data_IF_627839174621
#
_entry.id   IF_627839174621
#
_cell.length_a   1.000
_cell.length_b   1.000
_cell.length_c   1.000
_cell.angle_alpha   90.00
_cell.angle_beta   90.00
_cell.angle_gamma   90.00
#
_symmetry.space_group_name_H-M   'P 1'
#
loop_
_entity.id
_entity.type
_entity.pdbx_description
1 polymer ?
#
# COMPACT_ATOMS: atom_id res chain seq x y z
N UNK A 1 -6.00 7.36 19.30
CA UNK A 1 -5.85 7.74 17.90
C UNK A 1 -5.92 6.38 16.99
N UNK A 2 -6.87 6.30 16.30
CA UNK A 2 -7.15 5.39 15.52
C UNK A 2 -6.61 5.66 14.05
N UNK A 3 -5.87 4.87 13.02
CA UNK A 3 -5.73 4.79 11.36
C UNK A 3 -6.35 4.03 11.32
N UNK A 4 -6.85 4.12 9.76
CA UNK A 4 -7.42 3.32 8.73
C UNK A 4 -6.85 3.23 7.80
N UNK A 5 -5.68 1.92 7.70
CA UNK A 5 -5.14 1.77 6.50
C UNK A 5 -5.71 0.54 5.18
N UNK A 6 -5.14 1.39 4.14
CA UNK A 6 -5.67 0.32 3.17
C UNK A 6 -4.42 0.31 1.74
N UNK A 7 -4.55 -1.09 1.03
CA UNK A 7 -3.81 -0.65 0.17
C UNK A 7 -4.31 -1.29 -0.86
N UNK A 8 -4.02 -1.59 -2.49
CA UNK A 8 -4.19 -2.29 -3.43
C UNK A 8 -6.09 -2.28 -3.52
N UNK A 9 -6.37 -1.09 -3.76
CA UNK A 9 -7.81 -0.90 -4.42
C UNK A 9 -8.70 -0.95 -5.35
N UNK A 10 -7.45 -0.77 -6.59
CA UNK A 10 -7.37 -1.66 -7.90
C UNK A 10 -8.74 -1.07 -8.17
N UNK A 11 -9.14 0.11 -8.80
CA UNK A 11 -10.29 0.90 -9.50
C UNK A 11 -11.79 0.11 -8.70
N UNK A 12 -11.63 -0.56 -7.55
CA UNK A 12 -12.94 -1.28 -6.88
C UNK A 12 -13.41 -0.43 -6.14
N UNK A 13 -14.02 0.87 -6.89
CA UNK A 13 -14.73 1.45 -5.73
C UNK A 13 -15.77 0.99 -5.21
N UNK A 14 -16.78 -0.28 -5.67
CA UNK A 14 -17.55 -1.03 -4.74
C UNK A 14 -17.33 -1.80 -3.27
N UNK A 15 -15.47 -1.99 -3.41
CA UNK A 15 -15.10 -2.46 -2.56
C UNK A 15 -14.52 -1.43 -1.63
N UNK A 16 -13.96 -0.13 -2.35
CA UNK A 16 -13.62 0.80 -1.53
C UNK A 16 -14.96 1.27 -0.83
N UNK A 17 -15.67 1.93 -1.28
CA UNK A 17 -17.02 2.16 -0.61
C UNK A 17 -17.14 1.19 0.65
N UNK A 18 -17.46 -0.19 0.22
CA UNK A 18 -17.54 -1.01 1.62
C UNK A 18 -16.74 -1.14 2.81
N UNK A 19 -15.90 -1.01 2.58
CA UNK A 19 -14.69 -0.93 3.61
C UNK A 19 -14.77 0.12 4.35
N UNK A 20 -14.61 1.57 3.89
CA UNK A 20 -15.17 2.73 4.04
C UNK A 20 -16.62 2.75 5.13
N UNK A 21 -17.33 2.22 4.53
CA UNK A 21 -18.75 2.36 5.73
C UNK A 21 -18.70 1.38 6.40
N UNK A 22 -17.69 0.65 6.46
CA UNK A 22 -17.62 -0.29 8.18
C UNK A 22 -16.62 -0.47 8.91
N UNK A 23 -15.68 0.97 8.29
CA UNK A 23 -14.43 0.83 8.66
C UNK A 23 -14.62 1.30 10.49
N UNK A 24 -15.89 2.11 10.73
CA UNK A 24 -15.85 2.67 12.15
C UNK A 24 -15.60 3.93 12.28
N UNK A 25 -15.14 4.78 13.34
CA UNK A 25 -15.06 6.14 13.63
C UNK A 25 -13.24 5.49 13.93
N UNK A 26 -12.31 6.28 12.66
CA UNK A 26 -10.83 6.87 12.89
C UNK A 26 -10.43 8.19 12.64
N UNK A 27 -9.54 8.49 13.25
CA UNK A 27 -8.92 9.79 13.08
C UNK A 27 -8.08 10.14 11.66
N UNK A 28 -7.66 9.00 10.67
CA UNK A 28 -6.87 9.33 10.05
C UNK A 28 -6.86 7.90 8.76
N UNK A 29 -6.55 8.24 8.08
CA UNK A 29 -6.62 7.43 6.79
C UNK A 29 -5.37 7.37 5.93
N UNK A 30 -4.79 6.32 5.64
CA UNK A 30 -3.61 6.12 5.26
C UNK A 30 -4.06 4.84 3.84
N UNK A 31 -3.35 5.01 2.40
CA UNK A 31 -3.68 4.34 1.63
C UNK A 31 -2.02 4.11 1.11
N UNK A 32 -2.17 3.07 0.80
CA UNK A 32 -0.45 2.75 0.68
C UNK A 32 -0.40 2.16 -0.90
N UNK A 33 -1.17 2.76 -2.01
CA UNK A 33 -0.85 2.76 -3.35
C UNK A 33 -1.51 1.31 -4.11
N UNK A 34 -1.37 1.67 -5.27
CA UNK A 34 -2.55 0.47 -6.28
C UNK A 34 -3.92 0.89 -6.01
N UNK A 35 -4.14 2.75 -6.06
CA UNK A 35 -5.56 3.18 -6.19
C UNK A 35 -5.94 3.09 -7.63
N UNK A 36 -5.08 2.45 -8.35
CA UNK A 36 -5.77 2.33 -9.73
C UNK A 36 -5.32 1.15 -10.38
N UNK A 37 -6.16 0.76 -11.60
CA UNK A 37 -5.51 -0.69 -11.76
C UNK A 37 -6.74 -1.89 -12.02
N UNK A 38 -6.38 -3.04 -12.86
CA UNK A 38 -7.53 -3.37 -13.33
C UNK A 38 -8.96 -2.97 -13.17
N UNK A 39 -9.60 -2.54 -11.62
CA UNK A 39 -11.04 -2.72 -11.76
C UNK A 39 -11.31 -1.46 -12.32
N UNK A 40 -13.12 -0.96 -12.77
CA UNK A 40 -13.18 0.01 -14.05
C UNK A 40 -13.51 1.14 -13.30
N UNK A 41 -13.54 1.82 -12.04
CA UNK A 41 -13.81 2.79 -11.40
C UNK A 41 -12.61 3.45 -11.00
N UNK A 42 -11.43 3.85 -11.48
CA UNK A 42 -10.16 4.63 -11.57
C UNK A 42 -10.35 6.47 -10.66
N UNK A 43 -11.07 6.94 -11.06
CA UNK A 43 -11.71 8.57 -11.07
C UNK A 43 -12.16 8.40 -9.77
N UNK A 44 -13.50 7.24 -9.47
CA UNK A 44 -14.08 7.80 -8.37
C UNK A 44 -13.44 7.49 -7.27
N UNK A 45 -12.58 6.01 -7.40
CA UNK A 45 -11.56 5.83 -6.27
C UNK A 45 -10.62 7.26 -6.08
N UNK A 46 -9.83 7.78 -6.95
CA UNK A 46 -9.14 8.95 -6.70
C UNK A 46 -9.73 10.15 -6.02
N UNK A 47 -10.61 10.28 -6.20
CA UNK A 47 -11.45 11.57 -6.00
C UNK A 47 -12.12 11.12 -4.52
N UNK A 48 -12.39 9.90 -4.09
CA UNK A 48 -12.88 9.28 -2.71
C UNK A 48 -11.21 9.19 -1.85
N UNK A 49 -9.88 9.05 -2.52
CA UNK A 49 -8.95 8.86 -1.63
C UNK A 49 -8.83 10.54 -1.12
N UNK A 50 -8.30 11.31 -2.32
CA UNK A 50 -8.20 12.72 -2.39
C UNK A 50 -9.31 13.31 -1.29
N UNK A 51 -10.10 12.83 -1.12
CA UNK A 51 -11.43 13.83 -0.48
C UNK A 51 -10.81 13.70 1.16
N UNK A 52 -10.32 12.03 1.57
CA UNK A 52 -10.36 11.51 3.14
C UNK A 52 -8.75 11.08 3.42
N UNK A 53 -7.88 10.64 2.29
CA UNK A 53 -6.32 9.86 2.96
C UNK A 53 -5.61 11.17 3.43
N UNK A 54 -5.21 11.09 4.52
CA UNK A 54 -4.40 12.01 5.41
C UNK A 54 -2.94 11.76 4.58
N UNK A 55 -2.65 9.99 4.15
CA UNK A 55 -1.65 9.84 3.33
C UNK A 55 -1.51 8.93 2.12
N UNK A 56 -1.40 9.65 1.24
CA UNK A 56 -1.20 8.57 0.17
C UNK A 56 -0.32 8.10 -0.48
N UNK A 57 0.23 6.65 -1.07
CA UNK A 57 1.07 6.67 -1.75
C UNK A 57 1.10 6.17 -3.14
N UNK A 58 1.89 6.25 -4.09
CA UNK A 58 1.65 5.40 -5.55
C UNK A 58 1.95 3.99 -5.21
N UNK A 59 1.49 3.18 -5.88
CA UNK A 59 1.65 2.04 -6.21
C UNK A 59 2.52 1.69 -7.34
N UNK A 60 2.94 0.41 -7.80
CA UNK A 60 3.25 0.35 -9.42
C UNK A 60 2.26 0.55 -10.60
N UNK A 61 0.65 0.07 -10.08
CA UNK A 61 -0.33 0.13 -11.08
C UNK A 61 -0.60 1.65 -11.57
N UNK A 62 -0.15 2.48 -10.48
CA UNK A 62 -0.74 3.85 -10.11
C UNK A 62 0.00 4.22 -11.25
N UNK A 63 1.32 4.34 -11.36
CA UNK A 63 3.01 4.86 -11.93
C UNK A 63 2.29 3.90 -13.30
N UNK A 64 1.99 3.10 -13.61
CA UNK A 64 1.89 2.28 -15.34
C UNK A 64 0.72 2.59 -16.01
N UNK A 65 -0.66 3.43 -14.91
CA UNK A 65 -1.54 3.95 -15.47
C UNK A 65 -0.96 5.75 -16.10
N UNK A 66 -0.21 6.00 -15.14
CA UNK A 66 0.19 7.19 -15.54
C UNK A 66 1.68 7.28 -17.06
N UNK A 67 1.93 6.39 -17.27
CA UNK A 67 3.12 5.55 -17.80
C UNK A 67 4.28 6.01 -17.39
N UNK A 68 4.58 6.27 -15.95
CA UNK A 68 6.01 6.21 -15.56
C UNK A 68 6.75 5.56 -15.65
N UNK A 69 6.34 4.48 -15.73
CA UNK A 69 7.10 2.47 -15.64
C UNK A 69 6.79 1.99 -17.04
N UNK A 70 7.14 0.45 -17.18
CA UNK A 70 7.07 0.10 -18.22
C UNK A 70 6.11 -0.64 -17.89
N UNK A 71 4.75 -1.31 -19.08
CA UNK A 71 4.11 -2.17 -18.55
C UNK A 71 4.52 -3.17 -19.36
N UNK A 72 5.65 -3.85 -19.73
CA UNK A 72 6.35 -4.91 -20.03
C UNK A 72 6.31 -5.87 -18.64
N UNK A 73 6.42 -5.60 -17.65
CA UNK A 73 6.81 -6.12 -16.22
C UNK A 73 5.21 -6.68 -15.74
N UNK A 74 4.08 -6.06 -16.05
CA UNK A 74 3.12 -6.34 -16.00
C UNK A 74 2.29 -7.48 -17.09
N UNK A 75 1.26 -9.00 -16.33
CA UNK A 75 0.62 -9.73 -17.01
C UNK A 75 -0.03 -9.04 -17.58
N UNK A 76 -0.25 -9.79 -19.17
CA UNK A 76 -1.32 -9.30 -20.40
C UNK A 76 -2.76 -8.55 -19.79
N UNK A 77 -3.30 -8.87 -18.98
CA UNK A 77 -4.66 -8.41 -18.20
C UNK A 77 -4.11 -7.27 -17.89
N UNK A 78 -3.18 -6.88 -16.97
CA UNK A 78 -2.65 -6.07 -16.01
C UNK A 78 -2.55 -4.83 -16.63
N UNK A 79 -1.45 -5.13 -17.81
CA UNK A 79 -1.11 -4.12 -19.02
C UNK A 79 -2.61 -3.89 -19.84
N UNK A 80 -3.64 -4.38 -19.87
CA UNK A 80 -4.51 -3.95 -20.70
C UNK A 80 -5.36 -2.89 -19.43
N UNK A 81 -5.77 -3.64 -18.74
CA UNK A 81 -6.14 -2.63 -17.70
C UNK A 81 -5.63 -1.10 -17.24
N UNK A 82 -4.61 -1.39 -17.11
CA UNK A 82 -3.32 0.08 -16.62
C UNK A 82 -3.33 1.17 -17.79
N UNK A 83 -3.59 0.33 -19.47
CA UNK A 83 -3.61 1.16 -20.01
C UNK A 83 -5.32 1.71 -20.40
N UNK A 84 -5.82 0.49 -20.17
CA UNK A 84 -7.52 1.63 -19.87
C UNK A 84 -7.85 2.24 -18.98
N UNK A 85 -7.15 2.07 -17.90
CA UNK A 85 -7.79 2.85 -16.51
C UNK A 85 -7.02 4.41 -17.04
N UNK A 86 -5.72 4.67 -16.98
CA UNK A 86 -4.86 5.77 -17.91
C UNK A 86 -5.47 6.86 -18.88
N UNK A 87 -6.35 5.88 -19.64
CA UNK A 87 -7.17 6.74 -20.54
C UNK A 87 -8.70 7.07 -19.99
N UNK A 88 -9.14 6.49 -18.78
CA UNK A 88 -10.14 6.95 -18.33
C UNK A 88 -10.00 7.96 -17.10
N UNK A 89 -8.92 8.56 -16.86
CA UNK A 89 -8.59 9.75 -15.83
C UNK A 89 -9.06 10.67 -15.93
N UNK A 90 -9.16 11.77 -15.60
CA UNK A 90 -9.43 13.03 -15.45
C UNK A 90 -8.21 13.56 -15.42
N UNK A 91 -8.16 15.07 -15.49
CA UNK A 91 -6.60 15.49 -15.55
C UNK A 91 -6.07 15.68 -14.03
N UNK A 92 -7.70 16.26 -13.47
CA UNK A 92 -7.33 16.59 -11.89
C UNK A 92 -6.73 15.46 -11.26
N UNK A 93 -7.66 14.45 -11.48
CA UNK A 93 -7.06 13.11 -10.81
C UNK A 93 -5.94 12.09 -11.53
N UNK A 94 -5.24 12.49 -12.48
CA UNK A 94 -4.06 12.30 -12.98
C UNK A 94 -2.77 13.28 -12.19
N UNK A 95 -3.55 14.02 -11.87
CA UNK A 95 -2.62 15.23 -11.38
C UNK A 95 -1.99 15.02 -10.19
N UNK A 96 -3.21 14.85 -9.35
CA UNK A 96 -3.56 14.00 -7.96
C UNK A 96 -1.86 13.08 -7.97
N UNK A 97 -2.11 12.26 -8.77
CA UNK A 97 -1.25 11.01 -8.45
C UNK A 97 0.34 10.86 -9.40
N UNK A 98 0.12 12.05 -9.93
CA UNK A 98 1.32 12.22 -10.30
C UNK A 98 2.51 13.04 -9.39
N UNK A 99 2.06 13.30 -8.30
CA UNK A 99 3.15 13.58 -7.11
C UNK A 99 3.36 13.09 -6.20
N UNK A 100 2.48 11.81 -6.18
CA UNK A 100 2.59 10.86 -4.98
C UNK A 100 4.22 9.80 -4.90
N UNK A 101 4.63 9.46 -3.79
CA UNK A 101 5.65 8.99 -3.58
C UNK A 101 5.41 7.31 -3.54
N UNK A 102 5.91 6.33 -3.77
CA UNK A 102 5.76 4.75 -3.67
C UNK A 102 6.01 4.94 -2.14
N UNK A 103 7.11 5.40 -1.47
CA UNK A 103 7.46 5.19 0.33
C UNK A 103 7.52 6.80 0.83
N UNK A 104 6.84 6.76 1.94
CA UNK A 104 7.00 8.03 3.06
C UNK A 104 7.19 7.64 4.34
N UNK A 105 8.03 8.26 5.07
CA UNK A 105 7.88 8.47 6.27
C UNK A 105 6.84 9.64 7.04
N UNK A 106 5.98 8.57 8.06
CA UNK A 106 5.52 9.59 8.83
C UNK A 106 6.09 10.56 9.98
N UNK A 107 6.64 9.23 10.62
CA UNK A 107 7.28 10.04 12.07
C UNK A 107 7.86 9.17 12.41
N UNK A 108 9.28 9.37 13.59
CA UNK A 108 9.88 7.87 14.16
C UNK A 108 9.57 6.92 14.67
N UNK A 109 8.50 6.29 14.68
CA UNK A 109 7.78 5.42 15.17
C UNK A 109 6.63 4.40 13.63
N UNK A 110 7.04 5.02 12.35
CA UNK A 110 6.13 4.77 11.07
C UNK A 110 6.31 5.16 10.23
N UNK A 111 6.86 3.85 9.17
CA UNK A 111 7.42 3.59 7.63
C UNK A 111 6.29 3.50 6.76
N UNK A 112 5.65 4.17 5.60
CA UNK A 112 4.48 3.58 4.48
C UNK A 112 5.60 3.26 3.49
N UNK A 113 5.15 2.14 2.69
CA UNK A 113 6.12 1.86 1.40
C UNK A 113 5.00 1.19 0.47
N UNK A 114 4.77 1.47 -0.80
CA UNK A 114 3.63 0.56 -1.35
C UNK A 114 4.29 -1.26 -1.25
N UNK A 115 5.37 -1.53 -2.11
CA UNK A 115 6.52 -2.38 -2.24
C UNK A 115 7.19 -3.00 -0.92
N UNK A 116 8.29 -2.32 -0.81
CA UNK A 116 9.03 -2.65 0.60
C UNK A 116 9.98 -1.24 0.64
N UNK A 117 10.55 -1.37 1.80
CA UNK A 117 12.03 -0.31 1.93
C UNK A 117 12.69 -0.15 0.73
N UNK A 118 12.77 -1.68 0.35
CA UNK A 118 14.33 -1.78 -0.57
C UNK A 118 13.99 -1.44 -2.19
N UNK A 119 12.85 -1.83 -2.40
CA UNK A 119 12.36 -1.33 -3.46
C UNK A 119 10.26 -0.95 -3.71
N UNK A 120 11.04 0.27 -3.04
CA UNK A 120 9.09 0.55 -3.08
C UNK A 120 8.06 0.69 -3.80
N UNK A 121 7.80 0.23 -4.90
CA UNK A 121 7.30 -0.07 -6.10
C UNK A 121 7.07 -1.41 -6.16
N UNK A 122 7.79 -2.41 -6.06
CA UNK A 122 8.02 -3.65 -7.12
C UNK A 122 8.57 -4.82 -5.87
N UNK A 123 9.11 -4.58 -4.68
CA UNK A 123 9.29 -6.05 -4.39
C UNK A 123 8.35 -6.37 -3.23
N UNK A 124 7.49 -7.52 -3.46
CA UNK A 124 6.79 -8.21 -2.78
C UNK A 124 7.99 -9.03 -1.65
N UNK A 125 7.06 -8.53 -0.38
CA UNK A 125 8.09 -9.24 0.54
C UNK A 125 6.80 -9.78 1.43
N UNK A 126 7.06 -11.00 1.10
CA UNK A 126 6.70 -12.38 1.55
C UNK A 126 7.03 -13.38 2.03
N UNK A 127 8.59 -13.44 2.28
CA UNK A 127 9.30 -14.54 3.15
C UNK A 127 10.13 -13.71 4.36
N UNK A 128 10.36 -14.73 5.00
CA UNK A 128 11.71 -14.35 5.98
C UNK A 128 13.08 -13.36 5.97
N UNK A 129 13.53 -14.04 5.01
CA UNK A 129 14.68 -13.67 4.51
C UNK A 129 14.49 -12.06 3.54
N UNK A 130 13.63 -11.95 2.51
CA UNK A 130 13.06 -10.41 2.11
C UNK A 130 12.91 -9.44 3.46
N UNK A 131 12.10 -9.82 4.70
CA UNK A 131 11.81 -9.29 5.80
C UNK A 131 13.31 -8.69 6.64
N UNK A 132 13.93 -9.61 6.42
CA UNK A 132 15.41 -9.32 7.23
C UNK A 132 16.55 -8.62 6.73
N UNK A 133 16.12 -8.71 5.23
CA UNK A 133 17.05 -8.01 4.04
C UNK A 133 16.40 -6.55 4.47
N UNK A 134 15.04 -6.03 4.65
CA UNK A 134 14.82 -4.64 4.45
C UNK A 134 14.88 -3.88 6.11
N UNK A 135 14.63 -4.90 7.17
CA UNK A 135 14.64 -4.27 8.59
C UNK A 135 16.22 -3.62 8.70
N UNK A 136 17.38 -3.93 8.06
CA UNK A 136 18.33 -3.11 8.09
C UNK A 136 17.84 -1.51 7.42
N UNK A 137 17.03 -1.57 6.47
CA UNK A 137 16.65 -0.01 6.00
C UNK A 137 15.88 1.21 6.28
N UNK A 138 15.32 0.84 7.28
CA UNK A 138 14.31 1.44 8.12
C UNK A 138 14.89 1.47 10.08
N UNK A 139 14.25 2.43 10.64
CA UNK A 139 14.60 2.22 12.21
C UNK A 139 13.17 2.04 12.79
N UNK A 140 12.39 2.98 12.55
CA UNK A 140 10.72 2.96 12.66
C UNK A 140 10.34 1.73 13.13
N UNK A 141 9.15 1.67 14.11
CA UNK A 141 9.04 0.49 14.80
C UNK A 141 8.30 -0.54 13.78
N UNK A 142 7.07 0.27 13.24
CA UNK A 142 6.57 -0.59 11.73
C UNK A 142 6.79 0.32 10.39
N UNK A 143 6.85 -0.93 9.60
CA UNK A 143 6.60 -0.15 8.43
C UNK A 143 5.64 -1.06 7.50
N UNK A 144 4.31 -0.11 7.17
CA UNK A 144 3.11 -0.92 6.57
C UNK A 144 3.85 -0.90 4.98
N UNK A 145 2.91 -2.05 4.48
CA UNK A 145 4.04 -2.12 3.04
C UNK A 145 2.12 -2.77 2.49
N UNK A 146 2.00 -2.62 1.13
CA UNK A 146 1.13 -3.25 0.46
C UNK A 146 1.17 -4.06 -0.84
N UNK A 147 1.33 -4.39 -2.15
CA UNK A 147 1.44 -4.77 -2.88
C UNK A 147 1.57 -5.93 -3.39
N UNK A 148 1.25 -7.01 -2.16
CA UNK A 148 1.23 -8.60 -2.14
C UNK A 148 -0.30 -9.03 -2.20
N UNK A 149 -1.44 -7.90 -2.08
CA UNK A 149 -2.75 -8.58 -1.58
C UNK A 149 -2.78 -9.10 -0.36
N UNK A 150 -1.76 -9.54 0.47
CA UNK A 150 -2.06 -10.50 1.25
C UNK A 150 -1.83 -9.85 2.44
N UNK A 151 -2.68 -9.67 3.80
CA UNK A 151 -2.32 -9.74 5.17
C UNK A 151 -1.62 -10.75 5.60
N UNK A 152 -0.16 -9.53 6.30
CA UNK A 152 1.04 -10.18 7.04
C UNK A 152 1.83 -9.55 8.09
N UNK A 153 1.96 -10.12 8.60
CA UNK A 153 2.81 -9.90 9.91
C UNK A 153 4.18 -10.31 10.03
N UNK A 154 5.24 -9.43 9.44
CA UNK A 154 6.32 -10.17 10.05
C UNK A 154 6.91 -9.40 11.60
N UNK A 155 8.02 -10.23 11.96
CA UNK A 155 8.55 -9.50 13.45
C UNK A 155 10.17 -9.79 13.59
N UNK A 156 10.48 -8.53 13.91
CA UNK A 156 12.14 -8.43 14.45
C UNK A 156 12.00 -8.54 15.71
N UNK A 157 12.51 -9.37 16.46
CA UNK A 157 12.91 -9.31 17.92
C UNK A 157 14.25 -8.56 18.39
N UNK A 158 13.99 -7.57 19.47
CA UNK A 158 14.92 -6.97 20.24
C UNK A 158 16.48 -7.90 20.17
N UNK A 159 16.54 -9.24 19.53
CA UNK A 159 17.91 -9.94 19.83
C UNK A 159 18.64 -9.91 18.12
N UNK A 160 17.62 -9.57 17.23
CA UNK A 160 18.01 -9.28 15.79
C UNK A 160 17.25 -10.60 15.11
N UNK A 161 16.77 -11.68 15.83
CA UNK A 161 16.14 -12.84 15.28
C UNK A 161 14.95 -11.86 14.40
N UNK A 162 14.83 -13.15 13.34
CA UNK A 162 13.38 -12.62 12.39
C UNK A 162 12.34 -13.71 12.24
N UNK A 163 11.15 -13.28 12.64
CA UNK A 163 9.90 -14.27 12.89
C UNK A 163 9.65 -14.75 11.10
N UNK A 164 9.09 -16.04 10.88
CA UNK A 164 8.44 -16.29 9.73
C UNK A 164 7.37 -15.45 9.26
N UNK A 165 6.78 -14.85 8.13
CA UNK A 165 5.52 -14.17 7.89
C UNK A 165 4.23 -14.82 8.72
N UNK A 166 3.33 -14.10 9.44
CA UNK A 166 1.68 -14.71 9.52
C UNK A 166 0.98 -13.89 9.05
N UNK A 167 0.33 -14.97 8.21
CA UNK A 167 -0.88 -14.63 7.59
C UNK A 167 -1.77 -14.23 8.25
N UNK A 168 -2.42 -12.76 8.51
CA UNK A 168 -3.95 -12.06 8.54
C UNK A 168 -4.76 -12.83 8.38
N UNK A 169 -5.71 -13.26 9.45
CA UNK A 169 -7.31 -13.65 9.21
C UNK A 169 -8.20 -12.02 9.44
N UNK A 170 -9.14 -12.28 9.23
CA UNK A 170 -10.58 -11.77 9.48
C UNK A 170 -10.81 -11.20 10.90
N UNK A 171 -10.82 -9.92 11.60
CA UNK A 171 -11.52 -9.84 13.21
C UNK A 171 -9.98 -10.03 14.16
N UNK A 172 -8.75 -10.42 13.35
CA UNK A 172 -7.34 -10.46 13.79
C UNK A 172 -6.81 -9.05 14.64
N UNK A 173 -6.60 -9.50 15.73
CA UNK A 173 -6.05 -8.17 16.92
C UNK A 173 -4.81 -8.96 17.18
N UNK A 174 -3.81 -7.82 17.22
CA UNK A 174 -2.13 -8.09 16.83
C UNK A 174 -2.17 -6.68 17.93
N UNK A 175 -0.83 -7.37 18.43
CA UNK A 175 -0.93 -5.84 19.40
C UNK A 175 0.81 -5.62 19.84
N UNK A 176 0.98 -4.74 19.39
CA UNK A 176 2.73 -4.67 18.96
C UNK A 176 3.62 -4.52 20.74
N UNK A 177 4.56 -5.19 20.59
CA UNK A 177 5.34 -5.50 21.72
C UNK A 177 6.55 -4.27 21.82
N UNK A 178 6.82 -3.65 22.73
CA UNK A 178 8.17 -2.97 22.63
C UNK A 178 9.38 -3.51 22.43
N UNK A 179 9.95 -3.00 21.75
CA UNK A 179 11.53 -3.02 21.61
C UNK A 179 11.62 -4.24 19.86
N UNK A 180 10.13 -4.18 19.77
CA UNK A 180 10.00 -5.35 18.49
C UNK A 180 10.34 -4.12 16.58
N UNK A 181 10.43 -4.40 15.82
CA UNK A 181 10.12 -4.00 14.93
C UNK A 181 9.31 -4.80 14.26
N UNK A 182 8.22 -4.12 13.09
CA UNK A 182 7.19 -5.25 12.62
C UNK A 182 7.50 -4.31 10.66
N UNK A 183 7.08 -5.56 9.99
CA UNK A 183 6.01 -5.52 9.00
C UNK A 183 4.64 -5.85 9.14
#
# INVERSE_FOLDING_TARGET
>A
MRVLIVSDIHSNYTALDTVLSVAGEYDQLWNLGDTIGYGPRPNECVVAMRARADRMLSGNHDLACLGKIDLSDFNPDARTANIWNGKQLADDNRAELDGLAPSMEVDDRFLLAHGSPREPVWEYLLSRAQAEDNFELFTQQVCFIGHSHVPLVVRLHPDGTCGDPMLGEADTLFELEPGFRYF
#
